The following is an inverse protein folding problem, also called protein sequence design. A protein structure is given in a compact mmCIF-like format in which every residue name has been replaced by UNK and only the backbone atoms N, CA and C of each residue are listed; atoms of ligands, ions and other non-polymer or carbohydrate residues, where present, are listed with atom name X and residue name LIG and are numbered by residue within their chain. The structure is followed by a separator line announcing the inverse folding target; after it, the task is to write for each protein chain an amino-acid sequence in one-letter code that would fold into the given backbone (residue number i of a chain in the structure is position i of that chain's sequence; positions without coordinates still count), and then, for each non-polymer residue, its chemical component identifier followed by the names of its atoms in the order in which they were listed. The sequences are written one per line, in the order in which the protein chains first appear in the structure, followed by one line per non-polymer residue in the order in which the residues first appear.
data_IF_165454386691
#
_entry.id   IF_165454386691
#
_cell.length_a   1.000
_cell.length_b   1.000
_cell.length_c   1.000
_cell.angle_alpha   90.00
_cell.angle_beta   90.00
_cell.angle_gamma   90.00
#
_symmetry.space_group_name_H-M   'P 1'
#
loop_
_entity.id
_entity.type
_entity.pdbx_description
1 polymer ?
#
# COMPACT_ATOMS: atom_id res chain seq x y z
N UNK A 1 -26.21 6.30 12.67
CA UNK A 1 -26.27 5.26 11.90
C UNK A 1 -25.56 5.97 10.75
N UNK A 2 -24.66 7.01 10.67
CA UNK A 2 -23.79 7.50 9.15
C UNK A 2 -22.46 6.64 9.85
N UNK A 3 -22.22 6.75 10.50
CA UNK A 3 -20.58 6.26 11.22
C UNK A 3 -20.40 4.64 10.70
N UNK A 4 -21.03 4.14 10.44
CA UNK A 4 -21.13 2.58 9.98
C UNK A 4 -20.22 2.64 8.83
N UNK A 5 -21.23 3.20 7.58
CA UNK A 5 -21.07 3.41 6.46
C UNK A 5 -19.71 3.96 6.17
N UNK A 6 -19.57 5.39 7.00
CA UNK A 6 -18.26 6.09 6.85
C UNK A 6 -17.23 5.27 7.02
N UNK A 7 -17.07 4.52 7.91
CA UNK A 7 -16.09 3.51 8.62
C UNK A 7 -15.88 2.35 7.57
N UNK A 8 -16.84 1.76 6.47
CA UNK A 8 -16.88 1.01 5.55
C UNK A 8 -16.08 1.82 4.49
N UNK A 9 -16.20 3.10 4.03
CA UNK A 9 -15.96 3.89 2.87
C UNK A 9 -14.78 4.03 3.03
N UNK A 10 -13.88 4.46 4.40
CA UNK A 10 -12.63 4.98 4.76
C UNK A 10 -11.84 3.53 4.56
N UNK A 11 -12.30 1.99 5.14
CA UNK A 11 -11.68 0.80 5.12
C UNK A 11 -11.49 0.70 3.63
N UNK A 12 -12.62 1.13 2.53
CA UNK A 12 -12.55 0.79 1.25
C UNK A 12 -11.37 1.41 0.61
N UNK A 13 -11.47 2.69 0.63
CA UNK A 13 -10.31 3.73 0.23
C UNK A 13 -9.19 3.39 0.93
N UNK A 14 -8.81 2.94 2.29
CA UNK A 14 -7.66 2.41 2.28
C UNK A 14 -7.22 1.01 1.70
N UNK A 15 -7.98 0.37 1.56
CA UNK A 15 -7.55 -1.06 0.68
C UNK A 15 -7.08 -1.00 -0.57
N UNK A 16 -8.11 -0.19 -1.28
CA UNK A 16 -7.84 0.36 -2.68
C UNK A 16 -6.20 0.82 -2.87
N UNK A 17 -6.07 2.23 -1.69
CA UNK A 17 -4.46 2.47 -2.13
C UNK A 17 -3.45 1.90 -1.66
N UNK A 18 -3.68 0.78 -0.71
CA UNK A 18 -2.68 -0.74 -0.36
C UNK A 18 -2.62 -1.17 -1.78
N UNK A 19 -3.80 -1.85 -2.49
CA UNK A 19 -3.89 -2.29 -3.16
C UNK A 19 -2.64 -1.90 -4.80
N UNK A 20 -2.83 -0.13 -4.87
CA UNK A 20 -2.45 0.70 -6.10
C UNK A 20 -0.87 0.54 -5.70
N UNK A 21 -0.81 1.02 -4.40
CA UNK A 21 0.53 1.21 -3.71
C UNK A 21 1.77 -0.10 -3.63
N UNK A 22 0.92 -1.56 -3.89
CA UNK A 22 1.40 -2.31 -4.04
C UNK A 22 1.79 -2.51 -5.48
N UNK A 23 0.88 -2.43 -6.15
CA UNK A 23 1.28 -2.22 -7.92
C UNK A 23 2.22 -1.98 -8.09
N UNK A 24 2.36 0.06 -7.89
CA UNK A 24 3.30 0.19 -8.48
C UNK A 24 4.64 0.13 -8.17
N UNK A 25 5.04 0.06 -6.62
CA UNK A 25 5.79 -0.85 -6.24
C UNK A 25 6.36 -1.92 -6.75
N UNK A 26 5.68 -2.86 -7.11
CA UNK A 26 6.21 -4.21 -7.86
C UNK A 26 6.51 -4.02 -9.41
N UNK A 27 5.74 -2.75 -9.60
CA UNK A 27 6.29 -2.39 -11.37
C UNK A 27 7.20 -1.44 -11.83
N UNK A 28 7.82 -0.96 -10.58
CA UNK A 28 8.81 -0.19 -10.36
C UNK A 28 10.21 -1.34 -11.03
N UNK A 29 11.31 -0.88 -11.37
CA UNK A 29 12.75 -1.43 -12.41
C UNK A 29 12.90 -2.07 -10.85
N UNK A 30 14.07 -3.29 -11.38
CA UNK A 30 15.18 -3.94 -10.87
C UNK A 30 15.94 -2.67 -10.13
N UNK A 31 16.18 -1.97 -10.62
CA UNK A 31 17.31 -1.48 -10.37
C UNK A 31 17.27 -0.07 -9.48
N UNK A 32 15.76 0.50 -9.58
CA UNK A 32 15.00 1.33 -8.89
C UNK A 32 15.22 0.92 -7.41
N UNK A 33 14.49 -0.16 -7.73
CA UNK A 33 13.82 -1.05 -6.35
C UNK A 33 15.44 -1.88 -5.45
N UNK A 34 16.40 -1.73 -6.42
CA UNK A 34 17.92 -2.41 -5.20
C UNK A 34 18.71 -0.64 -4.93
N UNK A 35 18.41 0.23 -5.92
CA UNK A 35 18.86 1.57 -5.19
C UNK A 35 17.93 2.21 -4.09
N UNK A 36 16.35 1.97 -3.96
CA UNK A 36 15.77 2.17 -2.68
C UNK A 36 15.99 0.90 -1.35
N UNK A 37 16.94 0.10 -1.37
CA UNK A 37 17.02 -1.67 -0.69
C UNK A 37 15.58 -2.13 -0.50
N UNK A 38 14.57 -1.93 -1.72
CA UNK A 38 13.24 -2.60 -1.98
C UNK A 38 13.35 -3.85 -2.32
N UNK A 39 13.44 -5.11 -1.36
CA UNK A 39 13.06 -6.06 -1.44
C UNK A 39 12.06 -6.42 -2.11
N UNK A 40 11.47 -7.67 -2.88
CA UNK A 40 10.24 -7.47 -3.36
C UNK A 40 9.11 -8.16 -2.84
N UNK A 41 9.96 -9.06 -1.66
CA UNK A 41 9.44 -9.61 -0.64
C UNK A 41 8.58 -8.67 0.22
N UNK A 42 9.26 -7.35 0.54
CA UNK A 42 8.79 -6.18 1.43
C UNK A 42 8.22 -5.72 1.05
N UNK A 43 7.80 -5.20 -0.43
CA UNK A 43 6.74 -4.61 -1.15
C UNK A 43 4.93 -4.24 0.32
N UNK A 44 4.62 -5.61 0.24
CA UNK A 44 3.67 -5.76 0.91
C UNK A 44 3.83 -4.79 2.32
N UNK A 45 4.48 -4.93 3.17
CA UNK A 45 5.29 -4.52 4.30
C UNK A 45 5.01 -2.72 4.29
N UNK A 46 5.78 -2.43 3.32
CA UNK A 46 6.28 -0.95 2.71
C UNK A 46 5.15 -0.97 2.48
N UNK A 47 4.22 -1.02 1.79
CA UNK A 47 2.42 -0.68 1.04
C UNK A 47 1.48 -0.39 2.26
N UNK A 48 1.67 -1.33 3.36
CA UNK A 48 1.12 -1.30 4.57
C UNK A 48 1.42 -0.63 5.49
N UNK A 49 2.83 -0.33 5.55
CA UNK A 49 3.04 0.89 6.91
C UNK A 49 2.80 2.29 5.77
N UNK A 50 2.96 2.72 4.88
CA UNK A 50 2.69 3.79 3.91
C UNK A 50 1.05 4.12 3.99
N UNK A 51 0.21 3.26 4.12
CA UNK A 51 -1.37 2.89 4.11
C UNK A 51 -1.89 3.66 5.36
N UNK A 52 -0.98 2.28 6.56
CA UNK A 52 -1.87 2.13 7.48
C UNK A 52 -1.31 2.77 8.76
N UNK A 53 -0.19 3.46 8.44
CA UNK A 53 0.83 3.66 9.45
C UNK A 53 1.20 3.05 10.78
N UNK A 54 1.78 1.91 10.20
CA UNK A 54 2.05 1.03 11.56
C UNK A 54 3.62 1.46 11.94
#
# INVERSE_FOLDING_TARGET
MTSLFETLRDRAQKRARYNETVAELSATTLDTRLDLDIYKDDIPRIAYKAVYGA
#
